data_IF_771115407240
#
_entry.id   IF_771115407240
#
_cell.length_a   1.000
_cell.length_b   1.000
_cell.length_c   1.000
_cell.angle_alpha   90.00
_cell.angle_beta   90.00
_cell.angle_gamma   90.00
#
_symmetry.space_group_name_H-M   'P 1'
#
loop_
_entity.id
_entity.type
_entity.pdbx_description
1 polymer ?
#
# COMPACT_ATOMS: atom_id res chain seq x y z
N UNK A 1 17.86 16.04 -14.14
CA UNK A 1 18.85 14.86 -14.30
C UNK A 1 20.09 15.79 -13.35
N UNK A 2 20.40 14.37 -12.11
CA UNK A 2 21.18 14.60 -11.50
C UNK A 2 22.85 14.88 -12.27
N UNK A 3 23.55 16.31 -11.19
CA UNK A 3 24.61 16.99 -11.38
C UNK A 3 25.44 17.14 -10.00
N UNK A 4 26.77 17.76 -9.98
CA UNK A 4 27.60 17.89 -9.54
C UNK A 4 27.32 19.85 -9.11
N UNK A 5 26.83 19.92 -9.61
CA UNK A 5 26.85 21.65 -9.49
C UNK A 5 25.91 21.68 -8.63
N UNK A 6 24.80 21.23 -7.71
CA UNK A 6 23.97 22.06 -7.05
C UNK A 6 23.92 22.83 -6.04
N UNK A 7 23.81 24.23 -6.11
CA UNK A 7 24.00 25.08 -5.20
C UNK A 7 23.12 26.03 -4.91
N UNK A 8 22.31 26.05 -3.61
CA UNK A 8 22.58 25.57 -2.20
C UNK A 8 22.54 23.96 -2.33
N UNK A 9 23.27 23.24 -1.27
CA UNK A 9 22.71 21.97 -0.65
C UNK A 9 23.12 21.38 0.16
N UNK A 10 22.32 20.17 0.60
CA UNK A 10 22.54 19.77 2.16
C UNK A 10 23.79 18.74 1.85
N UNK A 11 25.15 19.29 2.04
CA UNK A 11 26.08 18.92 2.46
C UNK A 11 26.18 17.68 3.36
N UNK A 12 27.07 16.79 3.38
CA UNK A 12 27.71 15.13 4.09
C UNK A 12 27.87 15.63 5.41
N UNK A 13 28.70 17.03 6.02
CA UNK A 13 28.85 17.06 6.95
C UNK A 13 27.55 17.44 8.12
N UNK A 14 26.43 17.22 7.31
CA UNK A 14 25.36 17.44 8.64
C UNK A 14 24.55 16.04 8.32
N UNK A 15 24.97 15.26 8.09
CA UNK A 15 24.86 13.50 8.17
C UNK A 15 25.52 12.97 9.63
N UNK A 16 25.15 12.74 10.92
CA UNK A 16 25.66 12.04 12.28
C UNK A 16 26.39 10.50 11.48
N UNK A 17 25.91 9.63 10.34
CA UNK A 17 26.39 9.14 10.00
C UNK A 17 26.40 9.04 8.71
N UNK A 18 27.63 8.73 7.44
CA UNK A 18 27.39 8.58 6.30
C UNK A 18 28.27 7.34 6.14
N UNK A 19 28.02 6.38 4.94
CA UNK A 19 28.55 4.74 4.85
C UNK A 19 29.38 4.87 3.57
N UNK A 20 30.37 4.49 3.63
CA UNK A 20 31.38 4.54 2.39
C UNK A 20 30.66 4.47 1.44
N UNK A 21 29.75 3.38 1.24
CA UNK A 21 29.03 3.11 -0.10
C UNK A 21 28.14 4.51 -0.34
N UNK A 22 27.60 5.01 0.77
CA UNK A 22 26.66 6.39 0.32
C UNK A 22 27.51 7.59 -0.43
N UNK A 23 29.00 7.27 0.27
CA UNK A 23 29.77 8.29 -0.37
C UNK A 23 30.75 8.69 -1.14
N UNK A 24 31.09 6.89 -1.72
CA UNK A 24 31.37 6.84 -3.08
C UNK A 24 30.87 6.89 -4.49
N UNK A 25 29.39 6.98 -3.88
CA UNK A 25 28.47 6.87 -5.04
C UNK A 25 28.17 7.74 -5.97
N UNK A 26 28.03 7.24 -7.03
CA UNK A 26 28.25 8.39 -8.50
C UNK A 26 27.20 8.34 -9.11
N UNK A 27 25.99 9.35 -8.37
CA UNK A 27 24.63 9.55 -8.67
C UNK A 27 25.13 9.49 -10.31
N UNK A 28 25.73 10.77 -11.22
CA UNK A 28 25.56 11.14 -12.54
C UNK A 28 25.97 9.91 -13.09
N UNK A 29 26.79 9.34 -12.87
CA UNK A 29 27.01 8.10 -13.86
C UNK A 29 25.66 7.13 -13.63
N UNK A 30 25.50 6.84 -12.25
CA UNK A 30 23.96 5.97 -12.45
C UNK A 30 22.91 6.52 -13.03
N UNK A 31 22.62 8.01 -13.07
CA UNK A 31 21.76 8.45 -13.80
C UNK A 31 22.14 8.43 -15.38
N UNK A 32 23.08 8.24 -15.91
CA UNK A 32 23.52 7.98 -17.40
C UNK A 32 23.38 6.53 -18.16
N UNK A 33 24.13 5.53 -16.96
CA UNK A 33 23.39 4.40 -17.29
C UNK A 33 21.86 3.75 -17.40
N UNK A 34 21.40 4.44 -16.32
CA UNK A 34 19.68 4.44 -16.13
C UNK A 34 19.07 4.97 -17.59
N UNK A 35 19.80 5.94 -18.38
CA UNK A 35 19.25 6.98 -19.39
C UNK A 35 19.50 6.01 -20.92
N UNK A 36 20.83 5.23 -20.84
CA UNK A 36 21.12 4.57 -21.84
C UNK A 36 20.49 3.51 -21.51
N UNK A 37 19.77 2.80 -20.51
CA UNK A 37 18.98 0.84 -20.55
C UNK A 37 17.90 1.08 -20.35
N UNK A 38 17.28 2.54 -20.35
CA UNK A 38 15.88 2.77 -20.00
C UNK A 38 14.84 1.78 -20.45
N UNK A 39 15.56 1.05 -21.35
CA UNK A 39 14.54 -0.01 -22.61
C UNK A 39 14.53 -1.06 -21.71
N UNK A 40 15.28 -1.80 -21.43
CA UNK A 40 15.14 -3.23 -20.63
C UNK A 40 14.20 -3.03 -19.28
N UNK A 41 13.27 -1.43 -19.10
CA UNK A 41 12.74 -1.46 -17.75
C UNK A 41 11.15 -1.86 -18.72
N UNK A 42 11.04 -1.75 -20.18
CA UNK A 42 10.26 -2.16 -20.42
C UNK A 42 9.83 -3.47 -21.32
N UNK A 43 11.11 -4.30 -21.67
CA UNK A 43 11.12 -5.21 -21.59
C UNK A 43 11.26 -6.28 -20.52
N UNK A 44 11.82 -5.81 -19.25
CA UNK A 44 11.23 -6.84 -17.85
C UNK A 44 9.78 -6.87 -17.49
N UNK A 45 9.48 -4.98 -18.03
CA UNK A 45 7.36 -5.27 -17.43
C UNK A 45 6.43 -6.02 -18.27
N UNK A 46 6.84 -6.44 -19.38
CA UNK A 46 6.75 -6.82 -20.48
C UNK A 46 5.93 -8.21 -20.16
N UNK A 47 7.23 -8.62 -19.91
CA UNK A 47 7.62 -10.06 -19.54
C UNK A 47 6.95 -10.36 -18.17
N UNK A 48 7.25 -9.70 -17.22
CA UNK A 48 6.73 -10.17 -15.99
C UNK A 48 4.99 -9.97 -16.08
N UNK A 49 4.61 -8.96 -16.88
CA UNK A 49 3.26 -8.91 -17.33
C UNK A 49 2.70 -10.57 -17.31
N UNK A 50 3.27 -11.41 -19.09
CA UNK A 50 3.05 -12.47 -19.90
C UNK A 50 3.47 -13.19 -18.43
N UNK A 51 4.14 -13.41 -17.13
CA UNK A 51 4.61 -14.32 -16.54
C UNK A 51 3.32 -14.33 -15.79
N UNK A 52 3.13 -13.15 -15.23
CA UNK A 52 1.57 -13.09 -14.52
C UNK A 52 0.43 -14.27 -15.01
N UNK A 53 0.40 -14.01 -16.24
CA UNK A 53 -0.97 -14.24 -17.62
C UNK A 53 -0.67 -15.90 -17.43
N UNK A 54 0.26 -16.18 -17.69
CA UNK A 54 1.31 -17.87 -18.29
C UNK A 54 0.82 -19.06 -16.38
N UNK A 55 1.38 -17.71 -15.39
CA UNK A 55 1.84 -18.12 -13.71
C UNK A 55 -0.18 -18.51 -13.37
N UNK A 56 -0.94 -17.58 -13.94
CA UNK A 56 -2.26 -18.42 -13.21
C UNK A 56 -2.67 -19.25 -14.24
N UNK A 57 -2.23 -19.47 -15.24
CA UNK A 57 -3.26 -20.13 -15.88
C UNK A 57 -2.69 -21.95 -15.66
N UNK A 58 -1.25 -21.89 -14.85
CA UNK A 58 -0.18 -22.84 -14.97
C UNK A 58 -1.26 -23.26 -13.42
N UNK A 59 -1.23 -22.17 -12.61
CA UNK A 59 -2.06 -22.59 -11.28
C UNK A 59 -3.50 -23.03 -11.15
N UNK A 60 -4.23 -22.80 -12.08
CA UNK A 60 -5.67 -23.19 -11.93
C UNK A 60 -6.31 -24.60 -11.85
N UNK A 61 -4.59 -25.35 -12.37
CA UNK A 61 -4.95 -26.85 -11.87
C UNK A 61 -4.20 -27.49 -10.37
N UNK A 62 -3.19 -26.44 -9.88
CA UNK A 62 -2.51 -26.37 -8.72
C UNK A 62 -3.06 -26.20 -7.33
N UNK A 63 -2.38 -26.97 -6.50
CA UNK A 63 -3.08 -26.31 -5.11
C UNK A 63 -1.94 -24.86 -4.88
N UNK A 64 -2.38 -23.80 -4.04
CA UNK A 64 -1.57 -22.82 -3.67
C UNK A 64 -0.53 -22.94 -3.09
N UNK A 65 0.90 -22.06 -3.02
CA UNK A 65 2.33 -22.43 -2.31
C UNK A 65 1.56 -21.63 -0.59
N UNK A 66 2.53 -22.68 0.08
CA UNK A 66 2.40 -22.04 1.11
C UNK A 66 3.85 -21.56 1.67
N UNK A 67 3.71 -20.13 1.12
CA UNK A 67 4.83 -19.46 1.20
C UNK A 67 4.90 -18.04 2.36
N UNK A 68 4.34 -17.97 3.26
CA UNK A 68 4.08 -17.25 4.28
C UNK A 68 5.62 -16.64 4.81
N UNK A 69 6.29 -17.50 4.82
CA UNK A 69 7.58 -17.39 5.51
C UNK A 69 8.83 -16.41 4.28
N UNK A 70 8.96 -16.39 3.32
CA UNK A 70 9.59 -15.93 2.34
C UNK A 70 8.62 -14.79 1.85
N UNK A 71 7.18 -14.74 1.90
CA UNK A 71 6.56 -13.39 1.95
C UNK A 71 7.05 -12.59 2.86
N UNK A 72 6.74 -13.29 4.34
CA UNK A 72 7.04 -11.85 5.62
C UNK A 72 8.87 -11.34 5.50
N UNK A 73 9.54 -11.96 5.03
CA UNK A 73 11.05 -11.64 4.52
C UNK A 73 10.88 -10.73 3.87
N UNK A 74 10.50 -10.73 2.83
CA UNK A 74 10.10 -10.07 0.97
C UNK A 74 9.82 -9.03 2.14
N UNK A 75 8.46 -8.57 2.39
CA UNK A 75 7.91 -7.63 2.60
C UNK A 75 8.45 -7.02 3.87
N UNK A 76 9.45 -7.98 5.06
CA UNK A 76 10.13 -7.14 6.01
C UNK A 76 11.10 -6.34 5.26
N UNK A 77 11.73 -6.75 4.19
CA UNK A 77 12.87 -6.53 3.52
C UNK A 77 12.74 -4.93 3.16
N UNK A 78 11.18 -5.09 2.40
CA UNK A 78 10.90 -3.87 1.55
C UNK A 78 10.56 -2.84 2.44
N UNK A 79 9.51 -3.14 3.82
CA UNK A 79 9.72 -2.27 4.91
C UNK A 79 10.83 -1.62 5.72
N UNK A 80 12.24 -2.31 5.86
CA UNK A 80 13.30 -1.92 6.22
C UNK A 80 14.17 -1.19 5.26
N UNK A 81 13.82 -1.63 4.10
CA UNK A 81 14.52 -0.49 2.69
C UNK A 81 14.09 1.21 2.81
N UNK A 82 12.13 0.82 2.81
CA UNK A 82 12.08 2.03 2.77
C UNK A 82 11.69 2.73 3.93
N UNK A 83 11.79 2.26 5.24
CA UNK A 83 12.55 3.16 6.32
C UNK A 83 13.69 3.79 6.63
N UNK A 84 14.62 2.91 5.94
CA UNK A 84 15.83 3.43 5.57
C UNK A 84 16.15 4.46 4.66
N UNK A 85 15.21 4.24 3.48
CA UNK A 85 15.19 5.65 2.68
C UNK A 85 14.99 6.61 3.05
N UNK A 86 13.63 6.74 3.88
CA UNK A 86 12.43 7.34 4.81
C UNK A 86 13.75 8.31 5.64
N UNK A 87 14.27 7.65 6.75
CA UNK A 87 15.08 8.53 7.71
C UNK A 87 16.71 9.06 6.91
N UNK A 88 16.86 8.85 5.61
CA UNK A 88 17.82 9.08 4.86
C UNK A 88 17.59 10.33 4.30
N UNK A 89 16.42 10.53 3.84
CA UNK A 89 15.79 11.36 3.13
C UNK A 89 15.26 12.57 3.55
N UNK A 90 15.16 12.40 5.26
CA UNK A 90 14.14 13.01 5.74
C UNK A 90 15.56 14.46 6.04
N UNK A 91 16.59 14.81 6.49
CA UNK A 91 17.27 15.80 6.64
C UNK A 91 17.16 16.68 5.72
N UNK A 92 17.63 16.20 4.65
CA UNK A 92 17.26 17.21 3.33
C UNK A 92 16.67 17.59 2.71
N UNK A 93 15.13 17.00 3.44
CA UNK A 93 14.15 17.45 2.69
C UNK A 93 13.32 18.15 3.55
N UNK A 94 13.77 18.03 4.85
CA UNK A 94 13.60 19.13 6.31
C UNK A 94 14.13 20.52 6.02
N UNK A 95 15.51 20.43 5.50
CA UNK A 95 16.12 21.37 5.40
C UNK A 95 15.69 22.23 4.50
N UNK A 96 15.76 21.61 3.04
CA UNK A 96 15.30 22.54 1.71
C UNK A 96 13.79 23.33 2.25
N UNK A 97 13.32 22.64 3.29
CA UNK A 97 11.54 23.10 3.48
C UNK A 97 11.59 24.22 4.76
N UNK A 98 12.25 24.27 5.09
CA UNK A 98 12.43 25.39 6.27
C UNK A 98 13.76 26.19 5.84
N UNK A 99 14.73 25.68 5.64
CA UNK A 99 15.96 27.12 5.70
C UNK A 99 15.71 27.50 3.75
N UNK A 100 15.21 27.11 3.21
CA UNK A 100 14.98 27.61 1.76
C UNK A 100 13.55 27.33 1.51
N UNK A 101 13.11 28.15 0.51
CA UNK A 101 12.19 28.58 0.12
C UNK A 101 11.50 27.41 -0.85
N UNK A 102 10.04 27.04 -0.86
CA UNK A 102 9.10 25.60 -1.28
C UNK A 102 9.25 25.72 -2.34
N UNK A 103 9.35 26.89 -3.52
CA UNK A 103 10.13 26.99 -4.49
C UNK A 103 11.33 25.67 -4.89
N UNK A 104 12.19 26.18 -4.20
CA UNK A 104 13.30 24.94 -4.31
C UNK A 104 13.50 23.81 -3.98
N UNK A 105 12.15 23.49 -3.23
CA UNK A 105 11.57 22.52 -2.24
C UNK A 105 11.71 21.29 -3.62
N UNK A 106 10.92 21.88 -4.74
CA UNK A 106 10.00 21.39 -5.46
C UNK A 106 10.26 21.32 -6.95
N UNK A 107 11.45 22.53 -7.30
CA UNK A 107 11.39 22.21 -8.54
C UNK A 107 13.52 22.40 -8.54
N UNK A 108 13.99 22.18 -7.56
CA UNK A 108 15.59 21.78 -7.79
C UNK A 108 16.13 20.34 -7.52
N UNK A 109 16.80 19.71 -8.07
CA UNK A 109 16.89 18.55 -7.95
C UNK A 109 18.08 18.11 -6.99
N UNK A 110 18.76 19.03 -6.35
CA UNK A 110 19.85 19.50 -5.08
C UNK A 110 19.96 17.74 -4.70
N UNK A 111 18.65 17.00 -3.99
CA UNK A 111 18.77 16.17 -3.47
C UNK A 111 19.20 14.36 -3.96
N UNK A 112 19.86 14.72 -5.68
CA UNK A 112 20.17 13.82 -6.15
C UNK A 112 21.40 13.89 -5.85
N UNK A 113 22.63 14.21 -4.55
CA UNK A 113 23.86 14.23 -4.69
C UNK A 113 23.97 13.70 -3.04
N UNK A 114 25.35 12.63 -2.99
CA UNK A 114 25.78 11.90 -1.77
C UNK A 114 24.40 11.19 -1.51
N UNK A 115 24.48 11.79 -0.15
CA UNK A 115 23.61 10.54 1.16
C UNK A 115 22.15 10.35 0.46
N UNK A 116 21.92 11.30 -0.07
CA UNK A 116 20.18 11.42 -0.72
C UNK A 116 19.97 10.99 -2.20
N UNK A 117 21.58 11.66 -3.11
CA UNK A 117 21.91 11.20 -4.30
C UNK A 117 22.00 9.17 -4.16
N UNK A 118 22.26 8.80 -3.30
CA UNK A 118 22.43 7.36 -3.53
C UNK A 118 21.05 6.60 -2.95
N UNK A 119 20.36 7.16 -1.82
CA UNK A 119 18.83 6.64 -1.47
C UNK A 119 17.62 6.79 -2.77
N UNK A 120 18.29 7.92 -3.50
CA UNK A 120 17.48 8.33 -4.54
C UNK A 120 17.44 7.29 -6.23
N UNK A 121 18.26 6.99 -6.14
CA UNK A 121 18.87 5.90 -7.14
C UNK A 121 18.35 4.13 -6.56
N UNK A 122 18.54 4.25 -5.64
CA UNK A 122 18.13 2.89 -4.89
C UNK A 122 16.19 3.19 -5.15
N UNK A 123 15.73 4.24 -4.65
CA UNK A 123 14.85 4.47 -5.25
C UNK A 123 14.26 4.14 -6.59
N UNK A 124 15.08 4.73 -7.24
CA UNK A 124 14.63 4.55 -9.06
C UNK A 124 15.12 2.89 -9.59
N UNK A 125 16.00 2.03 -8.83
CA UNK A 125 15.96 0.90 -9.22
C UNK A 125 15.16 -0.25 -8.44
N UNK A 126 13.92 0.08 -7.61
CA UNK A 126 12.96 -0.24 -6.65
C UNK A 126 11.84 -0.13 -7.17
N UNK A 127 12.12 0.86 -8.36
CA UNK A 127 10.37 1.02 -9.61
C UNK A 127 10.85 1.02 -11.00
N UNK A 128 10.47 -0.13 -11.53
CA UNK A 128 11.13 -0.24 -13.13
C UNK A 128 10.66 1.11 -13.97
N UNK A 129 9.88 1.65 -13.92
CA UNK A 129 9.38 2.96 -14.94
C UNK A 129 9.54 4.08 -13.93
N UNK A 130 11.25 4.56 -14.36
CA UNK A 130 11.88 5.83 -13.80
C UNK A 130 11.16 7.28 -14.14
N UNK A 131 9.74 7.82 -13.86
CA UNK A 131 9.28 9.29 -14.38
C UNK A 131 8.62 10.06 -13.53
N UNK A 132 8.85 9.95 -11.93
CA UNK A 132 8.81 10.50 -10.91
C UNK A 132 9.72 10.51 -10.06
N UNK A 133 10.71 11.07 -10.59
CA UNK A 133 11.89 11.38 -9.52
C UNK A 133 11.54 12.63 -9.29
N UNK A 134 11.47 12.99 -7.92
CA UNK A 134 10.93 14.03 -6.91
C UNK A 134 10.90 14.36 -5.62
N UNK A 135 11.84 14.98 -4.92
CA UNK A 135 12.35 14.68 -3.89
C UNK A 135 10.70 14.81 -2.79
N UNK A 136 9.69 15.24 -2.82
CA UNK A 136 8.14 15.13 -2.55
C UNK A 136 8.40 13.39 -2.97
N UNK A 137 7.90 13.34 -3.43
CA UNK A 137 7.48 12.01 -4.22
C UNK A 137 7.94 11.03 -3.68
N UNK A 138 9.52 10.95 -3.84
CA UNK A 138 10.52 10.10 -3.21
C UNK A 138 10.49 9.84 -1.53
N UNK A 139 10.05 11.17 -1.33
CA UNK A 139 10.19 11.25 0.51
C UNK A 139 8.94 10.24 1.20
N UNK A 140 7.92 10.64 0.31
CA UNK A 140 6.72 10.83 0.79
C UNK A 140 5.97 8.95 0.53
N UNK A 141 6.68 8.73 -0.55
CA UNK A 141 6.53 7.11 -1.15
C UNK A 141 7.49 6.45 -0.44
N UNK A 142 8.26 6.63 0.18
CA UNK A 142 9.12 5.84 1.20
C UNK A 142 8.51 5.79 2.50
N UNK A 143 7.92 6.76 3.31
CA UNK A 143 7.63 6.81 4.23
C UNK A 143 5.83 6.01 4.70
N UNK A 144 5.22 6.24 3.19
CA UNK A 144 4.22 5.53 3.31
C UNK A 144 4.10 3.97 3.18
N UNK A 145 5.61 3.76 2.29
CA UNK A 145 5.59 2.11 1.76
C UNK A 145 6.32 1.56 3.09
N UNK A 146 6.70 2.53 3.79
CA UNK A 146 7.74 1.77 4.98
C UNK A 146 6.18 1.19 6.21
N UNK A 147 5.49 2.28 6.62
CA UNK A 147 3.62 1.52 6.68
C UNK A 147 3.13 0.35 5.86
N UNK A 148 3.22 0.52 5.04
CA UNK A 148 2.27 -0.48 3.78
C UNK A 148 3.21 -2.15 3.92
N UNK A 149 4.18 -1.93 3.48
CA UNK A 149 4.65 -2.93 4.01
C UNK A 149 5.01 -3.99 5.35
N UNK A 150 5.25 -2.83 6.16
CA UNK A 150 4.83 -3.12 7.93
C UNK A 150 3.54 -3.85 7.81
N UNK A 151 2.87 -3.73 7.51
CA UNK A 151 1.25 -4.21 7.48
C UNK A 151 1.56 -5.50 7.01
N UNK A 152 1.86 -5.53 5.67
CA UNK A 152 1.87 -6.58 4.71
C UNK A 152 2.96 -7.82 5.27
N UNK A 153 4.18 -7.09 6.35
CA UNK A 153 4.86 -8.46 6.62
C UNK A 153 4.26 -8.86 7.94
N UNK A 154 3.19 -8.66 8.91
CA UNK A 154 2.71 -8.72 9.88
C UNK A 154 1.32 -9.59 9.23
N UNK A 155 1.02 -9.11 8.40
CA UNK A 155 -0.11 -10.14 7.77
C UNK A 155 0.61 -11.21 6.74
N UNK A 156 1.63 -11.40 6.78
CA UNK A 156 2.10 -12.78 6.06
C UNK A 156 1.96 -13.56 7.20
N UNK A 157 2.54 -13.21 8.53
CA UNK A 157 2.58 -13.91 9.74
C UNK A 157 1.12 -14.47 10.02
N UNK A 158 0.34 -14.00 8.63
CA UNK A 158 -1.42 -14.58 9.53
C UNK A 158 -1.99 -14.09 10.58
N UNK A 159 -1.01 -13.07 11.25
CA UNK A 159 -1.67 -12.34 12.53
C UNK A 159 -3.00 -11.10 11.99
N UNK A 160 -4.13 -11.38 12.49
CA UNK A 160 -5.38 -10.75 12.55
C UNK A 160 -5.43 -9.38 13.31
N UNK A 161 -5.16 -8.24 12.15
CA UNK A 161 -4.49 -6.93 12.35
C UNK A 161 -6.23 -6.53 12.53
N UNK A 162 -6.95 -5.69 13.05
CA UNK A 162 -8.34 -4.21 13.33
C UNK A 162 -8.42 -4.10 11.90
N UNK A 163 -9.42 -3.67 11.78
CA UNK A 163 -9.79 -3.00 10.65
C UNK A 163 -9.28 -1.36 10.79
N UNK A 164 -8.83 -1.04 11.79
CA UNK A 164 -8.13 0.62 11.74
C UNK A 164 -7.08 0.68 11.32
N UNK A 165 -5.95 -0.18 11.73
CA UNK A 165 -4.48 -0.12 11.07
C UNK A 165 -5.00 -0.51 9.76
N UNK A 166 -5.36 -1.61 9.08
CA UNK A 166 -5.83 -1.44 7.36
C UNK A 166 -6.16 -0.12 7.02
N UNK A 167 -7.12 0.47 7.70
CA UNK A 167 -7.84 1.79 7.34
C UNK A 167 -6.51 2.93 7.20
N UNK A 168 -6.31 3.04 8.21
CA UNK A 168 -5.01 4.54 8.24
C UNK A 168 -3.89 3.63 7.46
N UNK A 169 -3.42 2.85 7.15
CA UNK A 169 -2.25 2.51 6.09
C UNK A 169 -2.86 3.36 4.63
N UNK A 170 -4.44 2.83 4.51
CA UNK A 170 -5.20 3.33 3.41
C UNK A 170 -5.09 4.69 3.31
N UNK A 171 -5.47 5.46 4.02
CA UNK A 171 -5.88 6.95 4.52
C UNK A 171 -4.17 7.71 4.09
N UNK A 172 -3.50 7.05 4.50
CA UNK A 172 -1.92 7.54 4.34
C UNK A 172 -1.87 7.73 2.90
N UNK A 173 -1.91 6.05 1.91
CA UNK A 173 -1.44 6.36 1.02
C UNK A 173 -2.86 6.91 0.00
N UNK A 174 -4.10 7.25 0.51
CA UNK A 174 -4.57 8.41 -0.07
C UNK A 174 -4.25 9.91 -0.48
N UNK A 175 -3.25 10.03 0.78
CA UNK A 175 -3.09 11.60 1.45
C UNK A 175 -1.92 11.48 0.58
N UNK A 176 -0.97 10.09 0.41
CA UNK A 176 -0.07 10.48 -0.33
C UNK A 176 -0.43 10.96 -1.92
N UNK A 177 -1.28 10.59 -1.95
CA UNK A 177 -1.92 10.44 -3.84
C UNK A 177 -2.42 12.24 -4.11
N UNK A 178 -2.75 12.59 -2.86
CA UNK A 178 -3.71 14.44 -3.28
C UNK A 178 -2.51 15.08 -2.90
N UNK A 179 -0.93 14.37 -1.89
CA UNK A 179 0.07 15.18 -1.80
C UNK A 179 1.20 15.90 -3.10
N UNK A 180 0.67 14.75 -3.74
CA UNK A 180 1.41 14.77 -5.18
C UNK A 180 0.87 15.28 -6.17
N UNK A 181 -0.48 14.93 -6.52
CA UNK A 181 -1.45 16.04 -7.11
C UNK A 181 -0.93 17.40 -6.77
N UNK A 182 -1.15 18.20 -5.46
CA UNK A 182 -0.76 19.44 -5.19
C UNK A 182 0.41 19.45 -5.64
N UNK A 183 1.65 19.16 -5.71
CA UNK A 183 3.14 19.32 -5.47
C UNK A 183 3.33 19.03 -7.27
N UNK A 184 2.29 18.91 -8.07
CA UNK A 184 2.45 18.23 -9.36
C UNK A 184 1.74 20.02 -9.81
N UNK A 185 0.61 19.94 -9.36
CA UNK A 185 -0.24 21.86 -9.65
C UNK A 185 1.06 22.84 -9.68
N UNK A 186 1.68 22.64 -8.22
CA UNK A 186 2.24 23.79 -7.83
C UNK A 186 3.55 24.30 -9.50
N UNK A 187 4.34 22.20 -9.01
CA UNK A 187 5.34 22.70 -10.54
C UNK A 187 4.57 23.13 -12.00
N UNK A 188 3.52 22.53 -12.24
CA UNK A 188 2.98 23.61 -13.70
C UNK A 188 2.70 24.76 -13.42
N UNK A 189 2.49 25.30 -12.44
CA UNK A 189 2.16 26.60 -12.01
C UNK A 189 3.52 27.07 -12.42
N UNK A 190 4.64 26.91 -11.55
CA UNK A 190 5.64 28.12 -11.83
C UNK A 190 6.43 28.01 -13.12
N UNK A 191 6.30 26.64 -13.41
CA UNK A 191 7.06 26.01 -15.13
C UNK A 191 6.16 27.22 -16.01
N UNK A 192 4.62 27.58 -16.09
CA UNK A 192 4.26 28.11 -16.64
C UNK A 192 4.52 29.75 -16.78
N UNK A 193 5.16 30.14 -15.25
CA UNK A 193 4.97 31.36 -15.09
C UNK A 193 6.49 31.89 -15.32
N UNK A 194 7.45 30.52 -16.05
CA UNK A 194 8.47 31.20 -16.57
C UNK A 194 9.77 31.06 -15.81
N UNK A 195 9.83 29.73 -14.60
CA UNK A 195 10.42 29.67 -13.66
C UNK A 195 10.83 28.61 -14.15
N UNK A 196 12.52 28.49 -13.95
CA UNK A 196 13.18 27.57 -14.49
C UNK A 196 13.04 26.20 -13.52
N UNK A 197 12.10 25.45 -13.53
CA UNK A 197 12.18 23.67 -12.75
C UNK A 197 12.44 23.14 -13.61
N UNK A 198 13.13 22.15 -13.08
CA UNK A 198 14.19 21.65 -13.83
C UNK A 198 13.48 20.04 -14.30
N UNK A 199 12.23 19.91 -13.86
CA UNK A 199 10.96 18.76 -14.60
C UNK A 199 10.41 19.26 -15.86
N UNK A 200 10.92 18.06 -16.87
CA UNK A 200 10.39 18.42 -18.00
C UNK A 200 8.70 18.63 -18.37
N UNK A 201 8.21 18.72 -18.87
CA UNK A 201 7.07 18.91 -19.07
C UNK A 201 6.33 17.11 -19.41
N UNK A 202 6.81 16.36 -19.91
CA UNK A 202 6.32 14.98 -20.13
C UNK A 202 6.48 14.62 -19.03
N UNK A 203 7.83 14.58 -18.43
CA UNK A 203 7.72 13.60 -17.16
C UNK A 203 6.50 14.15 -15.74
N UNK A 204 6.81 15.50 -16.39
CA UNK A 204 5.44 16.06 -15.38
C UNK A 204 3.99 15.56 -15.35
N UNK A 205 3.71 15.55 -16.91
CA UNK A 205 2.59 14.81 -17.30
C UNK A 205 2.01 13.22 -16.98
N UNK A 206 3.41 12.84 -17.22
CA UNK A 206 3.01 11.34 -16.30
C UNK A 206 3.04 11.08 -14.93
N UNK A 207 3.92 11.64 -14.07
CA UNK A 207 4.00 11.87 -12.89
C UNK A 207 2.30 12.01 -12.67
N UNK A 208 1.55 13.32 -13.07
CA UNK A 208 0.35 13.47 -12.86
C UNK A 208 -0.65 12.43 -13.29
N UNK A 209 -0.66 11.78 -14.18
CA UNK A 209 -1.44 10.70 -14.73
C UNK A 209 -1.53 9.41 -13.58
N UNK A 210 -0.04 9.30 -13.51
CA UNK A 210 0.03 7.88 -12.33
C UNK A 210 -0.86 8.42 -11.08
N UNK A 211 -0.33 9.42 -10.40
CA UNK A 211 -0.73 9.91 -9.07
C UNK A 211 -2.64 10.16 -9.02
N UNK A 212 -3.15 10.48 -10.23
CA UNK A 212 -4.74 10.86 -10.43
C UNK A 212 -4.89 9.55 -10.44
N UNK A 213 -4.35 8.99 -11.44
CA UNK A 213 -5.08 7.31 -11.77
C UNK A 213 -5.10 6.25 -10.11
N UNK A 214 -4.22 6.59 -9.60
CA UNK A 214 -3.98 5.91 -8.13
C UNK A 214 -4.85 6.71 -7.33
N UNK A 215 -4.91 7.80 -7.03
CA UNK A 215 -5.80 8.44 -6.72
C UNK A 215 -7.44 7.83 -6.78
N UNK A 216 -7.85 7.73 -7.96
CA UNK A 216 -8.94 6.93 -7.83
C UNK A 216 -9.39 5.88 -7.72
N UNK A 217 -8.30 4.75 -7.65
CA UNK A 217 -8.28 3.46 -7.68
C UNK A 217 -8.38 3.17 -6.07
N UNK A 218 -7.39 3.93 -5.80
CA UNK A 218 -7.55 3.93 -4.00
C UNK A 218 -8.66 4.51 -3.30
N UNK A 219 -9.29 5.59 -3.32
CA UNK A 219 -10.66 5.75 -3.68
C UNK A 219 -11.68 4.80 -3.87
N UNK A 220 -11.97 4.10 -5.03
CA UNK A 220 -12.84 2.88 -5.60
C UNK A 220 -11.89 1.34 -4.67
N UNK A 221 -11.15 1.63 -4.19
CA UNK A 221 -11.20 0.16 -3.24
C UNK A 221 -11.20 1.06 -2.02
N UNK A 222 -11.14 2.13 -1.40
CA UNK A 222 -11.52 2.36 0.28
C UNK A 222 -12.88 2.13 0.42
N UNK A 223 -13.56 2.91 -0.62
CA UNK A 223 -14.64 2.83 -0.85
C UNK A 223 -15.98 1.04 -0.40
N UNK A 224 -15.21 0.17 -1.56
CA UNK A 224 -15.76 -1.16 -1.74
C UNK A 224 -15.15 -1.96 -0.46
N UNK A 225 -13.97 -1.14 0.15
CA UNK A 225 -13.20 -2.40 0.91
C UNK A 225 -13.67 -1.84 2.75
N UNK A 226 -14.46 -0.68 2.62
CA UNK A 226 -14.55 -0.23 4.35
C UNK A 226 -16.08 0.33 4.45
N UNK A 227 -16.39 1.14 3.05
CA UNK A 227 -17.94 1.53 3.56
C UNK A 227 -18.54 1.01 2.41
N UNK A 228 -19.46 0.03 1.52
CA UNK A 228 -19.66 -0.49 1.43
C UNK A 228 -20.55 -1.50 2.23
N UNK A 229 -21.63 -1.46 2.29
CA UNK A 229 -22.21 -2.81 2.70
C UNK A 229 -22.09 -4.11 3.00
N UNK A 230 -22.20 -4.96 3.91
CA UNK A 230 -21.39 -5.92 3.63
C UNK A 230 -19.48 -5.92 2.97
N UNK A 231 -19.06 -5.34 3.31
CA UNK A 231 -17.89 -5.52 2.96
C UNK A 231 -16.91 -6.59 3.86
N UNK A 232 -15.49 -6.48 3.54
CA UNK A 232 -14.64 -7.59 3.93
C UNK A 232 -14.92 -8.17 5.26
N UNK A 233 -14.78 -6.65 6.00
CA UNK A 233 -14.52 -6.95 7.51
C UNK A 233 -15.90 -7.17 8.30
N UNK A 234 -16.95 -6.69 7.75
CA UNK A 234 -18.38 -6.55 8.13
C UNK A 234 -19.24 -9.18 8.26
N UNK A 235 -18.57 -9.00 6.59
CA UNK A 235 -18.55 -10.20 6.15
C UNK A 235 -18.22 -11.32 7.65
N UNK A 236 -16.64 -11.25 7.94
CA UNK A 236 -16.60 -12.40 9.36
C UNK A 236 -17.17 -11.80 10.37
N UNK A 237 -17.79 -11.29 11.05
CA UNK A 237 -18.57 -11.03 11.93
C UNK A 237 -19.93 -11.89 11.90
N UNK A 238 -20.38 -12.41 10.73
CA UNK A 238 -21.17 -13.07 10.52
C UNK A 238 -20.96 -14.49 10.69
N UNK A 239 -19.68 -14.75 10.51
CA UNK A 239 -19.13 -16.05 10.62
C UNK A 239 -19.19 -16.52 12.30
N UNK A 240 -18.88 -16.01 12.89
CA UNK A 240 -18.26 -15.64 14.61
C UNK A 240 -19.66 -15.47 15.58
N UNK A 241 -21.16 -15.71 14.85
CA UNK A 241 -21.87 -15.21 15.48
C UNK A 241 -23.36 -16.22 15.19
N UNK A 242 -22.84 -16.98 13.93
CA UNK A 242 -23.65 -18.18 13.74
C UNK A 242 -23.07 -19.44 14.44
N UNK A 243 -24.26 -19.66 15.40
CA UNK A 243 -24.35 -20.67 16.58
C UNK A 243 -23.35 -20.38 17.85
N UNK A 244 -23.89 -19.34 18.49
CA UNK A 244 -24.55 -19.65 20.00
C UNK A 244 -26.02 -19.52 20.18
N UNK A 245 -26.99 -19.55 19.80
CA UNK A 245 -28.06 -19.78 20.42
C UNK A 245 -27.79 -19.98 21.92
N UNK A 246 -28.43 -19.15 22.57
CA UNK A 246 -28.77 -19.55 23.93
C UNK A 246 -29.20 -20.58 24.01
N UNK A 247 -28.37 -21.25 25.66
CA UNK A 247 -29.22 -22.36 25.98
C UNK A 247 -30.55 -22.01 26.75
N UNK A 248 -30.62 -20.87 27.26
CA UNK A 248 -31.82 -20.80 28.57
C UNK A 248 -33.25 -20.70 27.55
N UNK A 249 -32.90 -20.47 25.68
CA UNK A 249 -34.40 -20.73 25.13
C UNK A 249 -34.87 -22.26 25.27
N UNK A 250 -34.09 -23.41 24.57
CA UNK A 250 -34.30 -24.55 25.00
C UNK A 250 -34.75 -25.09 26.83
N UNK A 251 -34.01 -24.57 27.29
CA UNK A 251 -34.01 -25.39 28.78
C UNK A 251 -35.93 -24.83 29.42
N UNK A 252 -36.35 -23.50 28.77
CA UNK A 252 -37.51 -22.78 28.78
C UNK A 252 -38.92 -23.71 28.08
N UNK A 253 -38.73 -24.27 26.82
CA UNK A 253 -39.28 -25.36 26.40
C UNK A 253 -39.54 -26.98 27.12
N UNK A 254 -38.19 -27.05 27.49
CA UNK A 254 -38.16 -28.74 28.13
C UNK A 254 -39.06 -28.64 29.29
N UNK A 255 -38.76 -27.54 30.30
CA UNK A 255 -39.39 -26.81 31.52
C UNK A 255 -41.18 -26.96 31.55
N UNK A 256 -41.82 -25.97 30.25
CA UNK A 256 -42.75 -26.12 30.13
C UNK A 256 -43.50 -26.78 29.38
N UNK A 257 -42.88 -28.09 28.68
CA UNK A 257 -43.51 -29.03 28.04
C UNK A 257 -43.78 -30.29 29.50
N UNK A 258 -42.32 -30.12 30.72
CA UNK A 258 -42.52 -31.68 31.86
C UNK A 258 -43.46 -30.91 32.98
N UNK A 259 -43.66 -29.40 32.72
CA UNK A 259 -45.18 -28.83 33.51
C UNK A 259 -46.30 -29.27 33.22
N UNK A 260 -46.66 -29.19 31.22
CA UNK A 260 -47.77 -29.72 30.95
C UNK A 260 -48.21 -31.56 30.92
N UNK A 261 -46.81 -32.12 31.31
CA UNK A 261 -46.89 -33.59 31.34
C UNK A 261 -47.39 -34.36 32.23
N UNK A 262 -48.13 -33.68 33.32
CA UNK A 262 -48.49 -34.03 34.98
C UNK A 262 -50.27 -33.67 34.92
N UNK A 263 -50.98 -33.85 34.25
CA UNK A 263 -52.42 -34.32 34.68
C UNK A 263 -53.25 -35.89 34.20
N UNK A 264 -53.42 -36.64 35.10
CA UNK A 264 -54.39 -37.77 35.48
C UNK A 264 -54.70 -38.41 34.13
N UNK A 265 -54.25 -39.76 34.46
CA UNK A 265 -54.63 -40.72 33.58
C UNK A 265 -56.13 -41.15 34.10
N UNK A 266 -56.68 -41.11 32.80
CA UNK A 266 -58.88 -41.76 32.93
C UNK A 266 -58.71 -42.01 31.82
N UNK A 267 -59.60 -43.26 32.24
CA UNK A 267 -59.71 -44.35 30.77
C UNK A 267 -60.89 -43.26 30.18
N UNK A 268 -61.36 -43.73 28.58
CA UNK A 268 -62.26 -44.36 28.00
C UNK A 268 -62.99 -44.50 26.90
N UNK A 269 -62.82 -45.86 26.00
CA UNK A 269 -64.33 -46.16 24.98
C UNK A 269 -63.86 -45.03 23.69
N UNK A 270 -63.81 -46.27 22.89
CA UNK A 270 -65.11 -46.26 21.58
C UNK A 270 -64.68 -45.66 20.38
N UNK A 271 -63.65 -46.27 19.26
CA UNK A 271 -64.77 -46.62 17.75
C UNK A 271 -65.33 -46.19 16.63
N UNK A 272 -64.54 -46.36 15.48
CA UNK A 272 -65.35 -46.20 13.91
C UNK A 272 -65.09 -45.46 13.33
N UNK A 273 -64.60 -44.88 12.02
CA UNK A 273 -64.99 -45.76 10.82
C UNK A 273 -64.94 -45.07 9.60
N UNK A 274 -64.36 -45.18 8.75
CA UNK A 274 -64.46 -44.71 7.07
C UNK A 274 -62.94 -44.05 6.47
N UNK A 275 -62.49 -44.37 5.18
CA UNK A 275 -62.73 -45.49 4.33
C UNK A 275 -63.07 -43.84 3.38
N UNK A 276 -62.47 -44.39 2.12
CA UNK A 276 -62.14 -43.89 0.89
C UNK A 276 -62.67 -42.76 0.42
N UNK A 277 -62.27 -41.59 -0.58
CA UNK A 277 -61.99 -42.57 -1.93
C UNK A 277 -60.32 -42.59 -1.87
N UNK A 278 -59.89 -43.43 -2.25
CA UNK A 278 -60.51 -45.01 -2.66
C UNK A 278 -59.89 -46.27 -1.69
#
# INVERSE_FOLDING_TARGET
MARYDYQPRYGLENYTLVLPLEDTFDAVKSTEWMQENWHHSVTFSAAYVALIYAGQKVMESRKPFALDMPLFVWNMGLAIFSFLGFMRMSPEWLWSWRENSFVYSVCTASYAQGVTGFWTEQFAMSKFLTYCLGRWFIWMNYGVHALMYSYYALRALRIRLPKQIAMVVTVFQISQMIMGIYVGVTVYKMKSSGEQCQQTWENLGLCFLIYFTYFLLFCNFFYHAYLKKNNRYTGGTKATVKETQPAVEQVKEDINANISGTTVVTRSTTRRRAQKVD
#
